data_IF_379250636696
#
_entry.id   IF_379250636696
#
_cell.length_a   1.000
_cell.length_b   1.000
_cell.length_c   1.000
_cell.angle_alpha   90.00
_cell.angle_beta   90.00
_cell.angle_gamma   90.00
#
_symmetry.space_group_name_H-M   'P 1'
#
loop_
_entity.id
_entity.type
_entity.pdbx_description
1 polymer ?
#
# COMPACT_ATOMS: atom_id res chain seq x y z
N UNK A 1 4.96 9.79 -21.64
CA UNK A 1 4.71 8.84 -20.63
C UNK A 1 5.24 9.05 -18.77
N UNK A 2 6.50 9.27 -18.93
CA UNK A 2 7.05 9.07 -17.31
C UNK A 2 6.27 10.08 -16.44
N UNK A 3 5.39 11.20 -16.43
CA UNK A 3 4.74 11.62 -16.22
C UNK A 3 3.39 11.07 -15.28
N UNK A 4 2.85 10.42 -15.93
CA UNK A 4 1.85 9.58 -15.25
C UNK A 4 2.26 8.36 -14.34
N UNK A 5 3.31 8.01 -14.40
CA UNK A 5 4.27 7.16 -13.29
C UNK A 5 5.26 7.82 -12.08
N UNK A 6 4.81 9.15 -11.72
CA UNK A 6 5.96 9.76 -11.05
C UNK A 6 5.46 9.11 -10.14
N UNK A 7 4.02 8.84 -9.53
CA UNK A 7 3.33 8.10 -7.99
C UNK A 7 4.13 7.11 -7.79
N UNK A 8 4.69 6.33 -9.04
CA UNK A 8 5.53 5.35 -8.35
C UNK A 8 7.02 5.34 -7.65
N UNK A 9 7.16 6.78 -8.03
CA UNK A 9 8.82 7.13 -7.61
C UNK A 9 8.45 6.62 -5.67
N UNK A 10 7.96 6.70 -5.26
CA UNK A 10 7.47 6.02 -3.69
C UNK A 10 8.33 4.92 -3.29
N UNK A 11 8.04 3.42 -4.75
CA UNK A 11 8.34 2.18 -4.68
C UNK A 11 10.03 2.42 -4.09
N UNK A 12 10.71 3.55 -5.02
CA UNK A 12 12.36 3.46 -5.55
C UNK A 12 12.81 4.27 -4.20
N UNK A 13 12.41 4.84 -3.13
CA UNK A 13 12.70 5.61 -2.20
C UNK A 13 12.86 4.11 -0.97
N UNK A 14 14.39 4.20 -0.38
CA UNK A 14 14.89 3.80 0.71
C UNK A 14 14.41 4.49 1.99
N UNK A 15 14.15 3.15 2.61
CA UNK A 15 13.27 3.66 3.97
C UNK A 15 14.33 4.52 4.79
N UNK A 16 14.04 5.18 5.87
CA UNK A 16 14.38 5.55 7.04
C UNK A 16 14.62 4.69 8.61
N UNK A 17 13.47 3.77 8.36
CA UNK A 17 13.41 3.13 8.99
C UNK A 17 14.78 2.04 8.80
N UNK A 18 16.22 2.28 9.12
CA UNK A 18 17.00 1.23 9.44
C UNK A 18 17.22 0.68 10.59
N UNK A 19 16.69 -0.59 10.70
CA UNK A 19 17.81 -1.35 11.86
C UNK A 19 18.65 -0.97 12.48
N UNK A 20 19.03 -0.86 13.49
CA UNK A 20 20.68 -0.86 14.59
C UNK A 20 21.68 -1.48 13.33
N UNK A 21 21.49 -2.57 12.62
CA UNK A 21 22.28 -3.04 11.77
C UNK A 21 21.95 -2.53 10.11
N UNK A 22 21.24 -1.43 9.95
CA UNK A 22 21.60 -1.14 8.47
C UNK A 22 21.21 -1.57 6.88
N UNK A 23 19.66 -2.63 7.45
CA UNK A 23 19.40 -3.39 6.51
C UNK A 23 17.89 -2.72 6.66
N UNK A 24 17.70 -2.20 4.84
CA UNK A 24 16.74 -1.70 4.42
C UNK A 24 15.08 -2.90 4.18
N UNK A 25 14.55 -2.70 5.44
CA UNK A 25 13.24 -3.40 5.43
C UNK A 25 12.10 -3.33 4.27
N UNK A 26 12.50 -1.87 3.84
CA UNK A 26 11.26 -1.80 3.07
C UNK A 26 10.38 -3.30 2.33
N UNK A 27 11.37 -3.20 1.38
CA UNK A 27 10.51 -4.42 0.54
C UNK A 27 10.15 -5.48 1.19
N UNK A 28 9.92 -6.08 2.32
CA UNK A 28 9.48 -6.70 3.34
C UNK A 28 8.22 -6.74 3.06
N UNK A 29 8.10 -5.37 3.55
CA UNK A 29 6.65 -4.43 4.44
C UNK A 29 5.81 -4.04 2.77
N UNK A 30 6.93 -3.62 1.56
CA UNK A 30 6.15 -3.57 0.53
C UNK A 30 5.48 -4.65 -0.27
N UNK A 31 6.18 -5.56 -0.26
CA UNK A 31 5.93 -6.62 -1.43
C UNK A 31 5.69 -7.84 -0.05
N UNK A 32 7.25 -8.26 0.50
CA UNK A 32 6.60 -9.87 1.12
C UNK A 32 5.21 -9.57 1.90
N UNK A 33 5.21 -9.39 2.86
CA UNK A 33 3.65 -9.21 4.06
C UNK A 33 2.42 -9.08 2.94
N UNK A 34 2.20 -8.43 2.08
CA UNK A 34 1.04 -7.93 0.85
C UNK A 34 1.01 -9.17 -0.08
N UNK A 35 2.12 -9.95 -0.15
CA UNK A 35 2.03 -10.93 -0.96
C UNK A 35 1.54 -12.40 -0.15
N UNK A 36 2.13 -12.41 1.46
CA UNK A 36 1.63 -13.63 2.53
C UNK A 36 0.81 -13.10 2.52
N UNK A 37 0.15 -12.05 3.05
CA UNK A 37 -1.41 -11.97 3.77
C UNK A 37 -2.61 -12.77 2.17
N UNK A 38 -1.86 -11.90 0.97
CA UNK A 38 -3.04 -12.27 -0.45
C UNK A 38 -3.08 -13.91 -0.49
N UNK A 39 -1.71 -14.75 -0.59
CA UNK A 39 -1.77 -16.29 -0.22
C UNK A 39 -2.76 -16.65 0.94
N UNK A 40 -2.81 -16.24 1.75
CA UNK A 40 -3.46 -17.00 2.96
C UNK A 40 -5.52 -16.07 2.41
N UNK A 41 -5.06 -14.70 2.04
CA UNK A 41 -6.54 -15.11 1.56
C UNK A 41 -7.29 -15.78 0.36
N UNK A 42 -6.18 -15.79 -0.28
CA UNK A 42 -6.68 -17.10 -1.75
C UNK A 42 -6.92 -18.30 -1.27
N UNK A 43 -5.75 -18.42 -0.52
CA UNK A 43 -6.01 -20.30 0.23
C UNK A 43 -7.58 -20.44 0.71
N UNK A 44 -7.77 -19.58 1.66
CA UNK A 44 -8.92 -19.32 2.22
C UNK A 44 -10.43 -19.92 1.25
N UNK A 45 -10.28 -18.48 0.57
CA UNK A 45 -11.16 -18.56 -0.94
C UNK A 45 -11.26 -20.06 -1.67
N UNK A 46 -10.18 -20.59 -1.74
CA UNK A 46 -9.36 -22.08 -2.71
C UNK A 46 -10.98 -22.81 -1.62
N UNK A 47 -10.33 -23.24 -0.30
CA UNK A 47 -10.83 -23.89 0.36
C UNK A 47 -12.54 -23.55 0.52
N UNK A 48 -13.11 -22.61 0.81
CA UNK A 48 -14.50 -21.94 0.76
C UNK A 48 -15.23 -22.39 -0.75
N UNK A 49 -14.16 -23.06 -1.69
CA UNK A 49 -14.84 -23.05 -3.06
C UNK A 49 -15.05 -24.14 -3.29
N UNK A 50 -16.57 -24.52 -3.04
CA UNK A 50 -17.44 -25.74 -3.49
C UNK A 50 -18.05 -25.48 -4.38
N UNK A 51 -16.96 -26.18 -5.88
CA UNK A 51 -17.93 -26.26 -7.44
C UNK A 51 -18.78 -26.77 -7.47
N UNK A 52 -19.10 -28.04 -6.84
CA UNK A 52 -20.01 -29.15 -7.20
C UNK A 52 -21.23 -28.26 -6.69
N UNK A 53 -21.70 -27.96 -5.76
CA UNK A 53 -22.40 -27.13 -5.49
C UNK A 53 -23.10 -26.20 -6.21
N UNK A 54 -24.33 -26.62 -7.43
CA UNK A 54 -25.26 -25.32 -8.33
C UNK A 54 -25.87 -24.50 -7.71
N UNK A 55 -25.43 -23.68 -6.17
CA UNK A 55 -25.57 -22.81 -5.54
C UNK A 55 -23.93 -21.47 -5.22
N UNK A 56 -23.11 -22.10 -6.08
CA UNK A 56 -22.11 -21.19 -5.75
C UNK A 56 -21.78 -19.89 -5.84
N UNK A 57 -21.62 -18.86 -5.02
CA UNK A 57 -21.49 -17.15 -5.10
C UNK A 57 -19.88 -17.16 -5.05
N UNK A 58 -19.62 -16.67 -6.16
CA UNK A 58 -18.02 -16.12 -6.58
C UNK A 58 -17.89 -15.14 -5.96
N UNK A 59 -16.69 -14.79 -5.06
CA UNK A 59 -16.52 -13.67 -4.09
C UNK A 59 -16.76 -12.53 -4.79
N UNK A 60 -16.53 -11.91 -6.16
CA UNK A 60 -16.30 -11.03 -7.30
C UNK A 60 -17.95 -10.49 -7.09
N UNK A 61 -18.85 -11.80 -6.62
CA UNK A 61 -20.27 -11.37 -6.65
C UNK A 61 -20.98 -11.35 -5.32
N UNK A 62 -20.56 -11.58 -4.34
CA UNK A 62 -20.08 -11.44 -2.92
C UNK A 62 -20.37 -9.92 -2.29
N UNK A 63 -21.94 -9.92 -1.42
CA UNK A 63 -21.79 -8.84 -0.44
C UNK A 63 -19.91 -8.48 0.08
N UNK A 64 -19.01 -9.41 0.30
CA UNK A 64 -17.89 -9.10 0.93
C UNK A 64 -16.80 -7.93 0.26
N UNK A 65 -17.25 -8.38 -1.89
CA UNK A 65 -16.20 -7.63 -2.52
C UNK A 65 -17.10 -6.35 -2.71
N UNK A 66 -18.09 -6.24 -2.40
CA UNK A 66 -19.07 -4.51 -2.45
C UNK A 66 -18.70 -3.66 -1.36
N UNK A 67 -18.17 -4.19 -0.15
CA UNK A 67 -18.05 -3.77 1.33
C UNK A 67 -16.86 -3.24 0.67
N UNK A 68 -15.96 -4.17 0.53
CA UNK A 68 -14.56 -3.85 -0.11
C UNK A 68 -14.05 -2.59 -1.40
N UNK A 69 -15.51 -3.07 -2.16
CA UNK A 69 -15.15 -1.96 -3.12
C UNK A 69 -15.31 -0.34 -3.08
N UNK A 70 -16.50 -0.72 -2.21
CA UNK A 70 -16.57 0.88 -1.39
C UNK A 70 -15.70 1.32 -0.66
N UNK A 71 -15.08 0.30 0.30
CA UNK A 71 -13.73 1.22 0.98
C UNK A 71 -12.92 1.58 0.21
N UNK A 72 -12.57 0.84 -1.27
CA UNK A 72 -11.64 1.35 -2.12
C UNK A 72 -11.66 3.19 -2.68
N UNK A 73 -13.43 3.10 -2.92
CA UNK A 73 -14.04 4.11 -3.54
C UNK A 73 -13.84 5.42 -2.76
N UNK A 74 -13.67 5.22 -1.40
CA UNK A 74 -13.71 6.11 -0.52
C UNK A 74 -12.16 7.00 -0.43
N UNK A 75 -11.53 5.66 -1.03
CA UNK A 75 -9.77 6.37 -0.25
C UNK A 75 -9.40 7.17 -1.26
N UNK A 76 -9.04 7.29 -2.54
CA UNK A 76 -8.97 8.18 -3.30
C UNK A 76 -9.09 9.20 -2.76
N UNK A 77 -10.04 10.37 -2.39
CA UNK A 77 -10.47 11.24 -1.67
C UNK A 77 -9.83 11.38 -0.56
N UNK A 78 -10.27 10.44 0.21
CA UNK A 78 -9.04 10.80 1.72
C UNK A 78 -7.45 10.82 1.41
N UNK A 79 -7.09 9.97 0.67
CA UNK A 79 -6.20 10.13 0.40
C UNK A 79 -5.11 11.45 0.02
N UNK A 80 -5.88 11.74 -1.34
CA UNK A 80 -5.74 12.98 -1.73
C UNK A 80 -5.65 14.49 -0.34
N UNK A 81 -6.68 14.27 0.13
CA UNK A 81 -6.91 15.38 1.23
C UNK A 81 -5.76 15.44 2.18
N UNK A 82 -5.33 14.21 2.82
CA UNK A 82 -4.33 13.82 3.24
C UNK A 82 -2.95 14.20 2.50
N UNK A 83 -2.97 13.98 1.34
CA UNK A 83 -1.68 14.51 0.59
C UNK A 83 -1.67 16.48 0.90
N UNK A 84 -2.64 16.77 0.20
CA UNK A 84 -3.12 18.39 0.30
C UNK A 84 -2.55 19.01 1.47
N UNK A 85 -2.98 18.17 2.93
CA UNK A 85 -2.83 18.82 3.92
C UNK A 85 -0.83 18.88 3.68
N UNK A 86 -0.69 17.73 3.83
CA UNK A 86 0.72 17.23 4.32
C UNK A 86 1.50 18.57 3.02
N UNK A 87 0.99 18.65 1.98
CA UNK A 87 1.67 20.00 1.58
C UNK A 87 1.61 21.26 1.42
N UNK A 88 0.47 21.18 2.33
CA UNK A 88 -0.32 23.08 2.55
C UNK A 88 0.21 23.06 3.77
N UNK A 89 0.46 22.65 5.08
CA UNK A 89 0.60 22.66 6.22
C UNK A 89 1.74 22.85 6.28
N UNK A 90 2.43 24.29 6.35
CA UNK A 90 4.19 24.96 6.76
C UNK A 90 4.57 24.53 7.90
N UNK A 91 4.60 23.00 8.48
CA UNK A 91 5.09 22.35 9.25
C UNK A 91 6.71 22.65 9.65
N UNK A 92 7.51 23.38 9.79
CA UNK A 92 8.93 23.61 9.80
C UNK A 92 9.45 21.51 10.15
N UNK A 93 8.86 21.23 11.13
CA UNK A 93 9.14 19.85 11.18
C UNK A 93 9.23 18.51 10.30
N UNK A 94 8.28 19.40 9.27
CA UNK A 94 8.16 17.70 7.94
C UNK A 94 9.81 18.47 7.03
N UNK A 95 9.97 19.81 6.76
CA UNK A 95 10.78 20.33 6.25
C UNK A 95 12.35 19.41 6.00
N UNK A 96 12.53 19.50 7.59
CA UNK A 96 13.76 18.83 8.22
C UNK A 96 13.91 17.73 7.71
N UNK A 97 15.42 17.16 7.21
CA UNK A 97 16.02 16.09 6.83
C UNK A 97 15.93 15.39 8.45
N UNK A 98 15.73 14.28 8.34
CA UNK A 98 15.80 13.54 9.96
C UNK A 98 17.06 13.51 9.86
N UNK A 99 17.64 13.58 11.02
CA UNK A 99 19.23 13.88 11.65
C UNK A 99 19.74 12.02 11.61
N UNK A 100 18.81 11.34 11.63
CA UNK A 100 19.22 9.82 11.94
C UNK A 100 17.82 9.07 10.91
N UNK A 101 18.91 8.90 10.22
CA UNK A 101 18.46 7.56 9.26
C UNK A 101 17.36 8.50 8.07
N UNK A 102 18.05 9.30 7.76
CA UNK A 102 16.60 10.00 6.63
C UNK A 102 16.18 8.85 5.33
N UNK A 103 14.98 9.04 5.11
CA UNK A 103 14.75 8.88 3.97
C UNK A 103 15.67 9.29 2.51
N UNK A 104 16.05 8.00 1.51
CA UNK A 104 16.82 8.08 0.50
C UNK A 104 15.98 7.88 -0.58
N UNK A 105 16.58 9.10 -2.11
CA UNK A 105 16.18 8.81 -2.91
C UNK A 105 17.01 7.75 -4.11
N UNK A 106 16.13 7.61 -4.72
CA UNK A 106 16.62 6.40 -6.16
C UNK A 106 18.26 7.23 -6.44
N UNK A 107 18.71 8.38 -6.38
CA UNK A 107 19.62 8.99 -6.82
C UNK A 107 20.72 9.42 -5.17
N UNK A 108 19.92 8.42 -4.36
CA UNK A 108 21.37 8.25 -2.60
C UNK A 108 21.32 9.70 -2.13
N UNK A 109 20.36 10.76 -2.60
CA UNK A 109 19.98 11.87 -1.92
C UNK A 109 18.71 11.76 -0.76
N UNK A 110 19.52 12.19 0.54
CA UNK A 110 18.74 12.41 1.79
C UNK A 110 17.46 13.08 1.06
N UNK A 111 15.96 12.94 1.68
CA UNK A 111 14.95 13.72 1.36
C UNK A 111 14.13 13.90 2.60
N UNK A 112 13.63 15.02 2.85
CA UNK A 112 12.82 15.64 3.94
C UNK A 112 11.54 15.20 4.01
N UNK A 113 11.10 15.15 5.40
CA UNK A 113 10.17 14.20 5.68
C UNK A 113 8.53 14.24 5.17
N UNK A 114 8.53 15.66 4.86
CA UNK A 114 7.52 15.88 3.61
C UNK A 114 7.48 15.71 2.19
N UNK A 115 8.74 15.57 1.60
CA UNK A 115 8.78 14.72 0.50
C UNK A 115 8.46 13.25 0.42
N UNK A 116 9.26 12.62 1.43
CA UNK A 116 8.84 11.24 1.98
C UNK A 116 7.12 10.91 1.88
N UNK A 117 6.07 11.84 2.64
CA UNK A 117 5.17 11.62 2.42
C UNK A 117 4.16 11.87 1.32
N UNK A 118 4.40 13.04 1.07
CA UNK A 118 3.89 13.53 -0.38
C UNK A 118 3.92 11.98 -0.76
N UNK A 119 5.25 12.03 -1.35
CA UNK A 119 5.30 10.63 -2.17
C UNK A 119 4.42 9.39 -1.80
N UNK A 120 4.58 9.05 -0.18
CA UNK A 120 3.55 7.98 -0.16
C UNK A 120 2.32 8.45 -0.16
N UNK A 121 1.59 9.11 -0.55
CA UNK A 121 0.08 9.65 -0.20
C UNK A 121 -0.21 9.79 -1.65
N UNK A 122 0.80 9.96 -2.27
CA UNK A 122 0.43 10.26 -3.91
C UNK A 122 0.21 8.82 -4.35
N UNK A 123 1.65 7.79 -4.03
CA UNK A 123 1.49 5.91 -4.37
C UNK A 123 0.02 5.92 -3.88
N UNK A 124 -0.08 6.04 -2.78
CA UNK A 124 -1.38 5.69 -2.37
C UNK A 124 -2.96 5.94 -2.99
N UNK A 125 -2.65 7.23 -3.42
CA UNK A 125 -3.67 7.71 -4.09
C UNK A 125 -3.95 7.04 -5.57
N UNK A 126 -2.51 7.16 -6.09
CA UNK A 126 -2.41 6.23 -7.47
C UNK A 126 -2.99 4.99 -7.45
N UNK A 127 -2.60 4.09 -6.44
CA UNK A 127 -2.78 2.72 -6.39
C UNK A 127 -4.38 2.76 -6.44
N UNK A 128 -4.78 3.57 -4.92
CA UNK A 128 -6.34 3.23 -5.32
C UNK A 128 -7.30 3.66 -6.23
N UNK A 129 -6.54 4.79 -7.24
CA UNK A 129 -7.37 4.92 -8.12
C UNK A 129 -7.46 3.60 -9.25
N UNK A 130 -6.36 3.06 -9.34
CA UNK A 130 -5.96 1.93 -10.56
C UNK A 130 -6.69 0.76 -9.79
N UNK A 131 -7.05 0.65 -8.67
CA UNK A 131 -7.89 -0.53 -8.02
C UNK A 131 -9.10 -0.21 -8.15
N UNK A 132 -9.48 0.79 -7.92
CA UNK A 132 -11.06 1.22 -8.22
C UNK A 132 -11.29 0.98 -8.95
N UNK A 133 -10.57 1.30 -10.49
CA UNK A 133 -11.17 0.93 -11.86
C UNK A 133 -10.99 -0.67 -11.65
N UNK A 134 -9.99 -1.32 -11.75
CA UNK A 134 -9.65 -2.46 -11.68
C UNK A 134 -11.31 -3.32 -11.00
N UNK A 135 -11.74 -2.86 -10.08
CA UNK A 135 -12.74 -3.33 -9.27
C UNK A 135 -13.99 -3.21 -10.32
N UNK A 136 -13.86 -2.44 -11.17
CA UNK A 136 -14.98 -2.04 -11.99
C UNK A 136 -15.02 -3.04 -12.74
N UNK A 137 -13.96 -3.56 -13.28
CA UNK A 137 -13.88 -4.16 -14.59
C UNK A 137 -13.88 -5.76 -14.32
N UNK A 138 -12.94 -5.96 -13.01
CA UNK A 138 -13.58 -7.09 -12.18
C UNK A 138 -15.58 -7.82 -12.38
N UNK A 139 -16.04 -6.69 -11.18
CA UNK A 139 -17.65 -6.67 -11.30
C UNK A 139 -17.95 -6.87 -12.73
N UNK A 140 -17.69 -5.68 -13.75
CA UNK A 140 -18.25 -6.10 -15.25
C UNK A 140 -18.08 -7.59 -15.60
N UNK A 141 -16.20 -8.21 -15.63
CA UNK A 141 -16.12 -9.15 -16.69
C UNK A 141 -17.02 -10.22 -15.71
N UNK A 142 -17.02 -10.52 -14.68
CA UNK A 142 -17.94 -11.52 -14.05
C UNK A 142 -19.88 -11.27 -14.34
N UNK A 143 -20.09 -10.55 -13.69
CA UNK A 143 -21.35 -10.26 -14.08
C UNK A 143 -22.02 -10.11 -15.77
N UNK A 144 -21.16 -9.92 -16.56
CA UNK A 144 -21.47 -9.93 -18.21
C UNK A 144 -21.73 -11.78 -18.24
N UNK A 145 -20.62 -12.56 -17.73
CA UNK A 145 -20.70 -13.75 -18.19
C UNK A 145 -19.91 -14.03 -19.26
N UNK A 146 -19.30 -13.23 -19.86
CA UNK A 146 -18.75 -13.24 -21.04
C UNK A 146 -17.44 -14.28 -20.75
N UNK A 147 -16.80 -14.51 -20.22
CA UNK A 147 -15.91 -16.04 -19.90
C UNK A 147 -16.54 -17.20 -19.65
N UNK A 148 -17.15 -17.86 -20.93
CA UNK A 148 -17.54 -18.41 -21.17
C UNK A 148 -16.34 -19.89 -21.37
N UNK A 149 -15.94 -20.05 -20.47
CA UNK A 149 -14.41 -20.97 -20.45
C UNK A 149 -14.90 -22.25 -19.81
N UNK A 150 -14.23 -23.18 -20.14
CA UNK A 150 -14.18 -24.95 -19.28
C UNK A 150 -14.10 -24.83 -17.70
N UNK A 151 -14.86 -25.41 -16.85
CA UNK A 151 -14.34 -25.11 -15.34
C UNK A 151 -13.54 -24.92 -14.61
N UNK A 152 -12.46 -26.08 -15.19
CA UNK A 152 -10.91 -25.91 -14.54
C UNK A 152 -10.23 -24.59 -14.98
N UNK A 153 -10.24 -24.13 -16.15
CA UNK A 153 -10.07 -22.75 -16.31
C UNK A 153 -10.79 -21.51 -15.89
N UNK A 154 -11.77 -21.59 -15.88
CA UNK A 154 -12.76 -20.35 -15.21
C UNK A 154 -12.13 -20.65 -13.66
N UNK A 155 -11.74 -21.64 -12.83
CA UNK A 155 -11.21 -21.72 -11.74
C UNK A 155 -10.04 -21.22 -11.44
N UNK A 156 -8.99 -21.57 -12.57
CA UNK A 156 -7.83 -21.12 -12.43
C UNK A 156 -7.61 -19.44 -12.83
N UNK A 157 -8.68 -19.04 -13.78
CA UNK A 157 -8.31 -17.34 -13.89
C UNK A 157 -9.13 -16.78 -12.40
N UNK A 158 -10.28 -17.21 -11.76
CA UNK A 158 -10.86 -16.82 -10.84
C UNK A 158 -9.66 -16.74 -9.40
N UNK A 159 -8.92 -17.43 -9.32
CA UNK A 159 -7.70 -18.09 -8.26
C UNK A 159 -6.87 -16.77 -8.74
N UNK A 160 -6.08 -17.28 -9.75
CA UNK A 160 -5.49 -16.11 -10.27
C UNK A 160 -5.19 -14.39 -10.42
N UNK A 161 -6.74 -14.14 -11.06
CA UNK A 161 -7.66 -12.81 -10.30
C UNK A 161 -7.48 -12.23 -9.15
N UNK A 162 -8.25 -13.45 -7.94
CA UNK A 162 -8.27 -13.14 -6.40
C UNK A 162 -6.49 -12.84 -6.25
N UNK A 163 -6.06 -13.77 -6.71
CA UNK A 163 -4.34 -13.41 -5.83
C UNK A 163 -3.57 -12.20 -6.05
N UNK A 164 -3.66 -11.66 -7.54
CA UNK A 164 -3.14 -10.57 -7.90
C UNK A 164 -4.14 -9.10 -7.67
N UNK A 165 -5.44 -9.44 -7.56
CA UNK A 165 -6.00 -8.48 -6.62
C UNK A 165 -6.03 -8.35 -5.47
N UNK A 166 -6.06 -9.07 -4.22
CA UNK A 166 -5.48 -9.07 -2.84
C UNK A 166 -4.38 -8.63 -2.52
N UNK A 167 -3.05 -9.25 -3.85
CA UNK A 167 -1.87 -8.37 -3.77
C UNK A 167 -1.47 -6.95 -3.58
N UNK A 168 -2.61 -6.50 -4.00
CA UNK A 168 -2.46 -4.64 -4.47
C UNK A 168 -3.04 -4.17 -3.18
N UNK A 169 -4.12 -4.91 -2.78
CA UNK A 169 -5.41 -4.44 -1.55
C UNK A 169 -4.16 -4.13 -0.58
N UNK A 170 -3.80 -5.41 -0.27
CA UNK A 170 -2.78 -5.16 0.77
C UNK A 170 -1.74 -4.77 0.89
N UNK A 171 -0.88 -4.38 0.27
CA UNK A 171 -0.15 -3.47 -0.77
C UNK A 171 -0.25 -2.06 -0.15
N UNK A 172 -1.70 -1.62 -0.51
CA UNK A 172 -1.68 -0.33 -0.10
C UNK A 172 -2.36 -0.46 1.19
N UNK A 173 -2.91 -1.48 1.72
CA UNK A 173 -3.27 -1.43 3.41
C UNK A 173 -2.01 -1.16 4.13
N UNK A 174 -0.77 -2.05 3.84
CA UNK A 174 0.38 -1.82 4.37
C UNK A 174 0.96 -0.51 4.45
N UNK A 175 1.28 -0.14 3.16
CA UNK A 175 2.07 0.89 2.87
C UNK A 175 0.99 2.24 3.32
N UNK A 176 -0.17 2.34 3.55
CA UNK A 176 -1.29 2.95 4.22
C UNK A 176 -0.88 3.10 5.66
N UNK A 177 -0.89 1.86 6.67
CA UNK A 177 -0.64 1.39 8.22
C UNK A 177 0.90 2.28 8.57
N UNK A 178 1.97 1.92 7.41
CA UNK A 178 3.24 2.04 7.77
C UNK A 178 3.19 3.97 7.32
N UNK A 179 2.41 4.74 6.44
CA UNK A 179 2.89 5.92 6.00
C UNK A 179 1.75 6.89 7.46
N UNK A 180 1.14 6.10 7.87
CA UNK A 180 0.35 6.65 9.14
C UNK A 180 1.31 6.47 10.96
N UNK A 181 1.59 5.30 10.77
CA UNK A 181 2.74 5.15 11.94
C UNK A 181 4.07 5.77 11.62
N UNK A 182 4.51 6.19 10.36
CA UNK A 182 5.45 7.35 10.01
C UNK A 182 5.08 9.07 10.64
N UNK A 183 3.26 9.63 10.41
CA UNK A 183 3.06 10.72 10.25
C UNK A 183 2.74 10.74 12.42
N UNK A 184 1.83 9.45 12.78
CA UNK A 184 1.67 9.57 13.89
C UNK A 184 2.71 9.55 15.16
N UNK A 185 3.85 9.27 14.59
CA UNK A 185 5.32 8.36 15.81
C UNK A 185 6.49 9.41 15.40
N UNK A 186 6.53 9.48 14.22
CA UNK A 186 7.99 9.99 14.03
C UNK A 186 8.22 11.46 13.41
N UNK A 187 6.92 12.08 13.34
CA UNK A 187 6.80 13.30 13.13
C UNK A 187 6.60 13.94 14.19
N UNK A 188 5.87 13.38 15.36
CA UNK A 188 5.98 14.52 16.60
C UNK A 188 7.46 13.93 17.85
N UNK A 189 8.04 12.68 17.53
CA UNK A 189 9.60 12.88 17.74
C UNK A 189 10.58 14.18 17.99
N UNK A 190 10.31 14.94 18.96
CA UNK A 190 11.17 15.71 19.27
C UNK A 190 12.72 15.71 18.44
N UNK A 191 13.00 16.10 17.50
CA UNK A 191 14.61 16.67 17.26
C UNK A 191 15.38 16.58 18.51
N UNK A 192 14.82 16.87 19.58
CA UNK A 192 15.74 17.06 21.08
C UNK A 192 16.25 15.84 22.07
N UNK A 193 15.36 14.95 21.39
CA UNK A 193 15.81 13.49 22.50
C UNK A 193 17.23 12.50 22.19
N UNK A 194 17.44 12.95 21.23
CA UNK A 194 18.81 12.34 20.82
C UNK A 194 20.31 12.92 20.89
N UNK A 195 20.13 13.50 21.89
CA UNK A 195 21.37 14.40 22.34
C UNK A 195 21.93 13.81 23.25
N UNK A 196 21.05 13.12 24.24
CA UNK A 196 20.69 12.69 25.86
C UNK A 196 21.75 10.93 25.31
N UNK A 197 22.03 10.14 23.91
CA UNK A 197 22.65 9.26 23.89
C UNK A 197 23.57 9.36 23.98
N UNK A 198 24.17 10.94 23.17
CA UNK A 198 25.19 10.75 22.78
C UNK A 198 26.30 10.57 23.86
N UNK A 199 26.06 11.82 24.68
CA UNK A 199 26.39 12.30 26.06
C UNK A 199 26.65 11.12 27.11
N UNK A 200 25.82 10.22 26.88
CA UNK A 200 26.19 8.85 27.68
C UNK A 200 27.09 8.10 27.55
N UNK A 201 27.60 7.69 26.32
CA UNK A 201 28.68 7.33 25.21
C UNK A 201 30.26 7.97 25.63
N UNK A 202 30.06 8.67 25.89
CA UNK A 202 31.50 10.27 26.12
C UNK A 202 31.80 10.46 27.45
N UNK A 203 31.19 9.71 28.80
CA UNK A 203 31.09 9.59 30.22
C UNK A 203 31.75 8.90 30.63
#
# INVERSE_FOLDING_TARGET
MELILKPLAYLSIKWAIDDVNGKNKKPIFDWFLPFTFAILATSFLYLTLDLESASFKIFFESKGFEVLGNFILALPGFLFAALTAVVSFGNKELDITAKVNPPINKDGHEISRRRYLSNAFSYLTFLSLVLLITTVFINYAYSSNILKFGLSWYKFGYLSTALVYFTFVFQMLFVLIITLYYIGDKVHQPSHYQNGFKDKKES
#
